data_IF_128811419384
#
_entry.id   IF_128811419384
#
_cell.length_a   1.000
_cell.length_b   1.000
_cell.length_c   1.000
_cell.angle_alpha   90.00
_cell.angle_beta   90.00
_cell.angle_gamma   90.00
#
_symmetry.space_group_name_H-M   'P 1'
#
loop_
_entity.id
_entity.type
_entity.pdbx_description
1 polymer ?
#
# COMPACT_ATOMS: atom_id res chain seq x y z
N UNK A 1 -9.03 10.98 -2.90
CA UNK A 1 -9.89 10.21 -2.19
C UNK A 1 -8.93 10.25 -0.99
N UNK A 2 -9.28 10.43 0.10
CA UNK A 2 -8.86 9.79 2.03
C UNK A 2 -8.13 8.40 1.48
N UNK A 3 -8.55 7.40 0.56
CA UNK A 3 -8.19 5.76 0.87
C UNK A 3 -7.09 5.49 0.63
N UNK A 4 -5.88 6.31 -0.57
CA UNK A 4 -4.91 5.70 -0.93
C UNK A 4 -4.17 6.05 -0.53
N UNK A 5 -3.82 7.21 0.45
CA UNK A 5 -3.10 8.31 1.47
C UNK A 5 -3.21 7.21 2.85
N UNK A 6 -4.51 6.78 3.25
CA UNK A 6 -4.81 5.87 4.73
C UNK A 6 -3.77 4.60 4.20
N UNK A 7 -4.05 3.97 3.06
CA UNK A 7 -3.47 2.55 2.67
C UNK A 7 -1.80 2.83 3.05
N UNK A 8 -1.36 3.65 2.40
CA UNK A 8 -0.06 4.25 2.40
C UNK A 8 0.79 3.93 4.04
N UNK A 9 -0.57 5.34 4.88
CA UNK A 9 -0.04 5.20 6.28
C UNK A 9 0.07 3.79 6.52
N UNK A 10 -0.96 3.16 6.75
CA UNK A 10 -1.40 1.89 7.12
C UNK A 10 -0.25 0.58 6.64
N UNK A 11 0.47 0.51 5.69
CA UNK A 11 1.32 -0.25 5.19
C UNK A 11 2.62 -0.02 5.79
N UNK A 12 2.91 1.39 6.14
CA UNK A 12 4.43 1.49 7.04
C UNK A 12 4.60 1.28 8.41
N UNK A 13 3.42 1.77 9.30
CA UNK A 13 2.96 0.93 10.73
C UNK A 13 3.32 -0.34 10.56
N UNK A 14 2.25 -1.25 10.08
CA UNK A 14 1.94 -2.78 10.14
C UNK A 14 2.78 -2.92 9.89
N UNK A 15 3.61 -3.29 9.16
CA UNK A 15 5.33 -4.34 9.55
C UNK A 15 5.99 -3.74 10.90
N UNK A 16 5.70 -2.74 11.29
CA UNK A 16 6.61 -2.84 12.71
C UNK A 16 6.45 -4.15 14.06
N UNK A 17 4.88 -4.35 13.95
CA UNK A 17 4.08 -4.70 15.45
C UNK A 17 4.48 -6.22 15.18
N UNK A 18 4.81 -7.21 13.90
CA UNK A 18 4.92 -8.40 13.88
C UNK A 18 6.37 -8.39 13.27
N UNK A 19 7.74 -7.39 13.61
CA UNK A 19 8.79 -7.73 12.94
C UNK A 19 9.66 -8.77 13.72
N UNK A 20 9.49 -9.33 15.13
CA UNK A 20 9.87 -10.11 15.80
C UNK A 20 9.24 -11.56 15.52
N UNK A 21 8.37 -11.46 15.24
CA UNK A 21 7.24 -13.02 14.62
C UNK A 21 7.57 -13.42 12.95
N UNK A 22 8.37 -11.95 12.20
CA UNK A 22 8.18 -12.97 10.96
C UNK A 22 9.74 -12.92 10.92
N UNK A 23 10.91 -12.40 11.92
CA UNK A 23 12.09 -13.25 12.16
C UNK A 23 12.53 -14.37 12.35
N UNK A 24 11.19 -14.72 13.83
CA UNK A 24 11.35 -15.84 14.24
C UNK A 24 10.97 -16.78 13.13
N UNK A 25 9.82 -16.44 11.99
CA UNK A 25 9.25 -17.75 11.35
C UNK A 25 10.18 -17.71 9.58
N UNK A 26 11.13 -16.55 9.43
CA UNK A 26 12.48 -16.16 9.07
C UNK A 26 13.24 -17.55 9.31
N UNK A 27 13.57 -17.47 10.18
CA UNK A 27 14.61 -18.54 11.26
C UNK A 27 14.33 -20.25 11.29
N UNK A 28 12.72 -20.09 11.29
CA UNK A 28 12.11 -21.46 11.61
C UNK A 28 12.32 -21.92 9.80
N UNK A 29 11.85 -21.59 9.02
CA UNK A 29 11.52 -21.62 7.53
C UNK A 29 13.08 -21.88 6.86
N UNK A 30 13.98 -21.18 7.53
CA UNK A 30 15.28 -21.50 7.03
C UNK A 30 15.66 -23.23 7.56
N UNK A 31 15.50 -23.18 9.10
CA UNK A 31 16.01 -24.41 9.40
C UNK A 31 15.03 -25.43 9.06
N UNK A 32 14.21 -25.32 8.42
CA UNK A 32 13.64 -26.48 8.08
C UNK A 32 13.71 -27.15 6.62
N UNK A 33 14.10 -26.11 5.74
CA UNK A 33 14.98 -25.86 4.43
C UNK A 33 16.49 -26.41 4.13
N UNK A 34 17.17 -25.56 5.10
CA UNK A 34 19.01 -25.79 5.47
C UNK A 34 19.32 -26.68 6.01
N UNK A 35 18.65 -27.30 7.10
CA UNK A 35 19.46 -27.99 8.18
C UNK A 35 20.15 -27.26 9.34
N UNK A 36 20.39 -26.06 9.17
CA UNK A 36 20.93 -24.99 10.18
C UNK A 36 20.49 -23.54 10.43
N UNK A 37 20.94 -23.66 11.71
CA UNK A 37 19.87 -21.88 12.10
C UNK A 37 20.92 -20.92 11.15
N UNK A 38 20.13 -19.84 10.46
CA UNK A 38 21.04 -18.69 10.07
C UNK A 38 21.42 -17.78 10.93
N UNK A 39 22.51 -17.12 10.88
CA UNK A 39 23.46 -16.20 11.82
C UNK A 39 22.07 -14.82 12.11
N UNK A 40 22.50 -14.44 13.21
CA UNK A 40 21.36 -13.21 13.53
C UNK A 40 22.01 -11.91 12.31
N UNK A 41 23.03 -12.06 12.17
CA UNK A 41 23.67 -10.89 10.90
C UNK A 41 22.61 -10.95 9.75
N UNK A 42 22.81 -12.29 8.90
CA UNK A 42 21.84 -13.15 8.04
C UNK A 42 20.42 -12.53 8.38
N UNK A 43 19.62 -12.87 9.47
CA UNK A 43 18.71 -12.55 9.67
C UNK A 43 17.68 -10.73 9.54
N UNK A 44 18.85 -10.32 10.35
CA UNK A 44 18.72 -8.42 10.38
C UNK A 44 18.78 -8.21 9.08
N UNK A 45 19.88 -8.79 8.04
CA UNK A 45 19.68 -8.35 6.57
C UNK A 45 18.72 -8.67 5.67
N UNK A 46 17.90 -9.60 6.07
CA UNK A 46 16.91 -10.28 5.41
C UNK A 46 15.70 -9.63 5.95
N UNK A 47 15.91 -9.04 7.05
CA UNK A 47 13.71 -8.46 7.46
C UNK A 47 14.31 -6.71 6.79
N UNK A 48 15.88 -6.52 7.28
CA UNK A 48 16.08 -4.72 6.75
C UNK A 48 15.78 -5.10 4.83
N UNK A 49 15.87 -5.99 4.09
CA UNK A 49 15.63 -6.28 2.46
C UNK A 49 14.47 -6.33 2.53
N UNK A 50 13.40 -6.67 3.48
CA UNK A 50 11.77 -6.91 3.39
C UNK A 50 11.29 -5.41 3.64
N UNK A 51 12.12 -4.50 4.75
CA UNK A 51 11.67 -3.46 5.01
C UNK A 51 11.86 -2.57 3.81
N UNK A 52 13.02 -2.44 3.28
CA UNK A 52 13.49 -1.52 2.29
C UNK A 52 12.99 -1.71 0.72
N UNK A 53 12.93 -2.99 0.13
CA UNK A 53 12.24 -3.20 -1.11
C UNK A 53 10.81 -2.92 -1.10
N UNK A 54 10.08 -2.68 0.06
CA UNK A 54 8.77 -1.45 -0.04
C UNK A 54 8.96 0.16 -1.20
N UNK A 55 10.04 0.42 -0.19
CA UNK A 55 10.72 1.27 -0.79
C UNK A 55 10.85 1.38 -2.47
N UNK A 56 11.45 0.44 -2.77
CA UNK A 56 11.74 0.04 -4.48
C UNK A 56 10.76 0.17 -5.14
N UNK A 57 9.57 -0.37 -4.19
CA UNK A 57 7.93 -0.68 -4.83
C UNK A 57 7.68 0.97 -5.20
N UNK A 58 7.84 1.65 -4.10
CA UNK A 58 7.19 2.97 -4.29
C UNK A 58 7.66 3.97 -5.46
N UNK A 59 9.07 3.52 -5.44
CA UNK A 59 10.07 3.99 -6.82
C UNK A 59 9.50 4.21 -8.31
N UNK A 60 9.28 2.89 -8.27
CA UNK A 60 8.52 2.50 -9.33
C UNK A 60 7.03 2.30 -9.48
N UNK A 61 6.29 2.52 -8.90
CA UNK A 61 4.79 2.90 -8.37
C UNK A 61 4.73 4.52 -8.99
N UNK A 62 5.99 5.31 -8.41
CA UNK A 62 5.57 6.83 -8.50
C UNK A 62 6.32 7.21 -10.01
N UNK A 63 7.24 6.80 -10.59
CA UNK A 63 7.65 6.69 -11.80
C UNK A 63 6.57 6.63 -12.95
N UNK A 64 5.78 5.02 -12.57
CA UNK A 64 4.70 4.59 -13.73
C UNK A 64 3.25 5.69 -13.80
N UNK A 65 3.09 6.37 -12.14
CA UNK A 65 1.89 6.80 -11.78
C UNK A 65 1.30 7.96 -12.98
N UNK A 66 2.55 8.87 -12.86
CA UNK A 66 2.79 9.71 -14.13
C UNK A 66 1.97 9.65 -15.91
N UNK A 67 2.96 8.03 -16.05
CA UNK A 67 2.64 7.78 -17.77
C UNK A 67 1.11 6.82 -17.46
N UNK A 68 0.55 6.82 -16.45
CA UNK A 68 -0.68 5.87 -15.64
C UNK A 68 -1.65 6.66 -16.33
N UNK A 69 -1.45 8.03 -15.14
CA UNK A 69 -2.82 8.83 -14.92
C UNK A 69 -3.10 10.00 -16.16
N UNK A 70 -2.31 10.26 -17.28
CA UNK A 70 -2.18 10.89 -18.78
C UNK A 70 -3.06 9.54 -19.54
N UNK A 71 -2.55 8.19 -19.86
CA UNK A 71 -3.02 7.14 -20.84
C UNK A 71 -4.23 6.59 -20.26
N UNK A 72 -4.29 6.57 -19.03
CA UNK A 72 -5.81 6.01 -18.75
C UNK A 72 -6.67 6.97 -18.07
N UNK A 73 -6.16 7.76 -17.80
CA UNK A 73 -6.97 8.77 -16.60
C UNK A 73 -6.97 8.97 -15.29
N UNK A 74 -7.37 9.82 -14.39
CA UNK A 74 -7.05 9.72 -12.88
C UNK A 74 -7.50 8.06 -11.92
N UNK A 75 -8.78 8.61 -12.45
CA UNK A 75 -9.68 6.95 -11.79
C UNK A 75 -9.11 5.90 -12.40
N UNK A 76 -9.05 5.78 -13.50
CA UNK A 76 -8.49 4.03 -14.04
C UNK A 76 -7.24 4.04 -13.24
N UNK A 77 -6.06 4.93 -13.47
CA UNK A 77 -4.86 4.52 -12.72
C UNK A 77 -5.16 4.31 -11.54
N UNK A 78 -6.31 4.79 -10.38
CA UNK A 78 -5.86 3.93 -9.22
C UNK A 78 -6.97 2.87 -9.24
N UNK A 79 -7.73 2.41 -10.31
CA UNK A 79 -8.41 1.21 -10.57
C UNK A 79 -7.00 -0.26 -10.34
N UNK A 80 -6.34 0.65 -11.26
CA UNK A 80 -5.35 -0.72 -12.18
C UNK A 80 -3.92 -0.41 -10.49
N UNK A 81 -4.02 0.64 -9.59
CA UNK A 81 -3.36 0.36 -8.62
C UNK A 81 -4.01 -0.69 -7.64
N UNK A 82 -4.96 -0.72 -7.60
CA UNK A 82 -5.62 -2.78 -6.48
C UNK A 82 -5.60 -3.29 -6.91
N UNK A 83 -4.86 -3.80 -7.94
CA UNK A 83 -4.67 -5.25 -8.88
C UNK A 83 -3.21 -5.33 -8.08
N UNK A 84 -2.78 -4.71 -7.80
CA UNK A 84 -0.86 -4.91 -7.27
C UNK A 84 -1.51 -5.10 -5.91
N UNK A 85 -2.53 -4.38 -5.30
CA UNK A 85 -2.64 -3.90 -3.96
C UNK A 85 -2.83 -5.42 -3.26
N UNK A 86 -3.94 -5.90 -4.26
CA UNK A 86 -4.65 -7.29 -3.94
C UNK A 86 -3.66 -8.48 -4.25
N UNK A 87 -2.94 -8.52 -4.84
CA UNK A 87 -1.77 -9.20 -4.89
C UNK A 87 -0.63 -9.57 -3.66
N UNK A 88 -0.48 -8.15 -3.69
CA UNK A 88 0.34 -8.29 -2.42
C UNK A 88 0.01 -8.49 -0.82
N UNK A 89 -1.61 -8.19 -0.55
CA UNK A 89 -2.26 -8.42 0.57
C UNK A 89 -2.28 -10.02 0.66
N UNK A 90 -2.39 -10.54 -0.47
CA UNK A 90 -2.83 -11.88 -0.92
C UNK A 90 -1.67 -12.71 -0.41
N UNK A 91 -0.83 -12.52 -1.08
CA UNK A 91 0.66 -13.34 -1.02
C UNK A 91 1.42 -12.60 0.41
N UNK A 92 1.42 -12.08 1.50
CA UNK A 92 1.45 -11.49 2.55
C UNK A 92 0.73 -12.63 3.54
N UNK A 93 -0.31 -12.78 3.71
CA UNK A 93 -1.88 -13.39 3.99
C UNK A 93 -1.24 -15.05 3.86
N UNK A 94 -0.93 -15.56 2.58
CA UNK A 94 -0.66 -17.07 2.57
C UNK A 94 0.98 -17.40 2.83
N UNK A 95 1.71 -16.23 3.07
CA UNK A 95 3.24 -16.76 3.10
C UNK A 95 3.27 -17.69 4.19
N UNK A 96 2.86 -17.55 5.27
CA UNK A 96 2.63 -18.71 6.61
C UNK A 96 2.09 -19.96 6.35
N UNK A 97 1.38 -19.97 5.25
CA UNK A 97 0.53 -21.62 4.70
C UNK A 97 1.70 -22.14 3.66
N UNK A 98 1.98 -21.58 3.00
CA UNK A 98 3.09 -21.77 2.20
C UNK A 98 4.77 -22.26 2.58
N UNK A 99 4.93 -21.44 3.73
CA UNK A 99 6.43 -21.66 4.86
C UNK A 99 7.32 -21.04 3.67
N UNK A 100 6.56 -20.05 3.40
CA UNK A 100 7.85 -18.62 2.47
C UNK A 100 8.38 -17.67 2.63
N UNK A 101 9.29 -17.13 2.74
CA UNK A 101 9.24 -15.87 3.07
C UNK A 101 9.59 -14.94 1.82
N UNK A 102 9.48 -15.80 0.88
CA UNK A 102 9.97 -15.10 -0.59
C UNK A 102 8.53 -14.64 -0.59
N UNK A 103 7.17 -14.91 -0.49
CA UNK A 103 6.03 -14.12 -0.81
C UNK A 103 6.06 -12.59 -0.18
N UNK A 104 6.46 -12.64 1.12
CA UNK A 104 6.27 -11.27 1.93
C UNK A 104 7.27 -10.49 1.20
N UNK A 105 8.68 -10.81 0.30
CA UNK A 105 9.50 -9.71 -0.20
C UNK A 105 8.69 -9.38 -1.29
N UNK A 106 7.99 -10.47 -2.15
CA UNK A 106 7.10 -10.38 -3.06
C UNK A 106 5.89 -8.98 -2.58
N UNK A 107 5.39 -9.54 -1.82
CA UNK A 107 4.01 -8.92 -1.25
C UNK A 107 4.68 -7.58 -0.82
N UNK A 108 5.43 -7.37 -0.58
CA UNK A 108 5.83 -5.72 -0.08
C UNK A 108 6.52 -4.90 -1.24
N UNK A 109 7.27 -5.57 -2.13
CA UNK A 109 7.27 -5.09 -3.49
C UNK A 109 6.10 -4.42 -4.65
N UNK A 110 4.94 -5.34 -4.01
CA UNK A 110 3.67 -5.21 -5.15
C UNK A 110 2.61 -3.91 -4.07
N UNK A 111 2.43 -4.27 -2.74
CA UNK A 111 2.14 -2.89 -1.47
C UNK A 111 3.24 -2.01 -2.05
N UNK A 112 4.21 -1.78 -2.50
CA UNK A 112 5.10 -0.61 -2.96
C UNK A 112 4.42 -0.05 -3.93
N UNK A 113 4.53 -0.71 -4.45
CA UNK A 113 4.20 -0.41 -6.48
C UNK A 113 2.46 0.41 -6.24
N UNK A 114 1.59 -0.23 -5.42
CA UNK A 114 0.15 0.13 -5.36
C UNK A 114 0.42 1.74 -4.48
N UNK A 115 1.15 1.93 -3.09
CA UNK A 115 1.09 2.39 -2.72
C UNK A 115 1.80 4.11 -2.97
N UNK A 116 3.12 3.85 -4.01
CA UNK A 116 3.79 4.35 -5.00
C UNK A 116 2.75 5.55 -6.07
N UNK A 117 1.74 4.45 -6.67
CA UNK A 117 1.14 5.20 -7.75
C UNK A 117 -0.35 5.77 -7.22
N UNK A 118 -0.87 4.96 -5.72
CA UNK A 118 -2.55 5.68 -5.46
C UNK A 118 -1.82 7.05 -4.51
N UNK A 119 -0.50 6.99 -4.09
CA UNK A 119 -0.49 8.59 -3.70
C UNK A 119 0.02 9.94 -4.73
N UNK A 120 0.49 9.37 -5.51
CA UNK A 120 0.97 10.11 -6.48
C UNK A 120 -0.45 10.69 -7.39
N UNK A 121 -1.40 9.84 -7.72
CA UNK A 121 -1.92 10.00 -8.21
C UNK A 121 -3.25 11.05 -7.05
N UNK A 122 -3.18 10.29 -6.07
CA UNK A 122 -3.88 11.60 -5.42
C UNK A 122 -3.64 12.99 -4.76
N UNK A 123 -2.05 12.90 -4.91
CA UNK A 123 -1.17 14.75 -5.06
C UNK A 123 -2.12 15.25 -6.43
N UNK A 124 -1.79 14.42 -7.59
CA UNK A 124 -2.03 15.03 -8.83
C UNK A 124 -3.85 15.69 -9.03
N UNK A 125 -4.89 14.48 -8.33
CA UNK A 125 -6.07 14.67 -8.10
C UNK A 125 -6.35 15.72 -7.50
N UNK A 126 -6.05 15.59 -6.38
CA UNK A 126 -6.24 16.96 -5.62
C UNK A 126 -5.64 18.06 -5.65
N UNK A 127 -4.32 18.65 -6.62
CA UNK A 127 -3.99 19.71 -7.19
C UNK A 127 -5.21 20.19 -8.32
N UNK A 128 -5.63 19.00 -9.39
CA UNK A 128 -6.65 19.41 -9.85
C UNK A 128 -7.76 19.89 -9.58
N UNK A 129 -8.12 19.10 -8.59
CA UNK A 129 -9.70 19.92 -7.78
C UNK A 129 -9.66 20.88 -7.42
N UNK A 130 -8.31 21.45 -6.32
CA UNK A 130 -8.21 22.29 -5.39
C UNK A 130 -8.39 23.97 -6.20
N UNK A 131 -9.28 24.52 -6.01
CA UNK A 131 -9.12 26.14 -6.12
C UNK A 131 -7.56 26.57 -5.77
N UNK A 132 -6.99 27.75 -6.01
CA UNK A 132 -5.93 28.37 -6.15
C UNK A 132 -5.58 28.81 -4.43
N UNK A 133 -6.60 28.48 -3.81
CA UNK A 133 -6.71 29.57 -2.57
C UNK A 133 -6.78 28.31 -1.72
N UNK A 134 -7.13 27.25 -1.55
CA UNK A 134 -7.28 25.83 -0.97
C UNK A 134 -6.05 24.62 -0.98
N UNK A 135 -5.30 25.15 -2.24
CA UNK A 135 -4.70 24.08 -2.15
C UNK A 135 -3.27 23.73 -1.04
N UNK A 136 -3.63 24.49 0.02
CA UNK A 136 -2.78 24.05 1.05
C UNK A 136 -3.42 22.69 2.21
N UNK A 137 -5.05 23.18 2.17
CA UNK A 137 -5.86 22.49 2.74
C UNK A 137 -6.35 21.52 2.70
N UNK A 138 -6.34 21.04 1.52
CA UNK A 138 -6.14 19.87 0.35
C UNK A 138 -4.86 18.83 0.64
N UNK A 139 -3.78 19.51 0.37
CA UNK A 139 -2.68 18.67 1.34
C UNK A 139 -2.39 18.44 2.84
N UNK A 140 -3.11 18.94 3.46
CA UNK A 140 -3.33 18.43 4.80
C UNK A 140 -4.00 17.05 4.74
N UNK A 141 -5.56 17.46 4.34
CA UNK A 141 -6.03 16.45 4.53
C UNK A 141 -5.64 15.25 3.94
N UNK A 142 -4.69 15.12 3.01
CA UNK A 142 -4.02 13.54 3.09
C UNK A 142 -2.52 13.68 3.96
N UNK A 143 -2.09 14.22 4.15
CA UNK A 143 -1.52 14.20 5.52
C UNK A 143 -1.82 13.29 6.39
N UNK A 144 -3.05 14.37 7.10
CA UNK A 144 -4.09 13.92 8.23
C UNK A 144 -4.06 12.55 7.81
N UNK A 145 -4.98 11.89 6.74
CA UNK A 145 -5.11 10.71 6.38
C UNK A 145 -3.86 9.55 6.21
N UNK A 146 -2.94 9.69 6.40
CA UNK A 146 -1.57 9.05 6.19
C UNK A 146 -1.21 9.34 7.92
N UNK A 147 -1.60 9.96 8.57
CA UNK A 147 -1.31 9.60 10.45
C UNK A 147 -2.77 9.13 10.91
N UNK A 148 -3.49 8.68 10.25
CA UNK A 148 -4.94 8.18 10.59
C UNK A 148 -4.20 7.00 10.41
N UNK A 149 -3.86 6.61 8.83
CA UNK A 149 -3.49 5.17 8.51
C UNK A 149 -2.68 4.57 9.60
N UNK A 150 -1.30 5.37 10.02
CA UNK A 150 -0.79 5.05 10.58
C UNK A 150 -1.15 5.01 12.34
N UNK A 151 -2.00 5.50 12.68
CA UNK A 151 -2.55 4.99 13.94
C UNK A 151 -3.38 3.74 13.96
N UNK A 152 -4.03 3.94 13.03
CA UNK A 152 -4.73 2.42 12.53
C UNK A 152 -3.66 1.28 12.51
N UNK A 153 -2.54 1.49 11.92
CA UNK A 153 -1.55 0.45 11.85
C UNK A 153 -0.61 0.09 12.91
N UNK A 154 -0.80 0.74 14.09
CA UNK A 154 -0.29 0.43 15.33
C UNK A 154 -1.61 0.23 16.19
N UNK A 155 -2.58 0.65 15.99
CA UNK A 155 -3.81 -0.13 16.68
C UNK A 155 -3.95 -1.68 16.32
N UNK A 156 -4.11 -1.97 15.25
CA UNK A 156 -4.35 -2.77 14.81
C UNK A 156 -3.10 -4.34 14.81
N UNK A 157 -2.14 -3.85 15.06
CA UNK A 157 -0.96 -3.77 15.18
C UNK A 157 -0.67 -4.47 17.02
N UNK A 158 -1.06 -4.03 17.71
CA UNK A 158 -1.69 -4.32 19.20
C UNK A 158 -1.77 -6.00 19.74
N UNK A 159 -1.30 -6.66 20.74
CA UNK A 159 -1.03 -7.66 20.73
C UNK A 159 -2.55 -8.18 21.27
N UNK A 160 -3.24 -7.53 22.01
CA UNK A 160 -4.38 -7.74 22.02
C UNK A 160 -5.34 -7.59 21.34
N UNK A 161 -5.14 -7.52 19.88
CA UNK A 161 -5.84 -7.06 18.60
C UNK A 161 -5.70 -8.03 17.52
N UNK A 162 -4.76 -8.05 17.16
CA UNK A 162 -3.90 -8.78 15.67
C UNK A 162 -2.07 -9.33 15.94
N UNK A 163 -1.44 -8.28 16.68
CA UNK A 163 0.00 -8.38 17.14
C UNK A 163 -0.22 -10.11 17.64
N UNK A 164 -0.46 -10.70 17.61
CA UNK A 164 -0.32 -12.28 18.21
C UNK A 164 0.36 -13.07 17.33
N UNK A 165 1.32 -13.73 17.70
CA UNK A 165 1.93 -14.64 16.61
C UNK A 165 0.77 -16.08 15.85
N UNK A 166 0.17 -15.82 16.20
CA UNK A 166 -1.13 -16.89 15.35
C UNK A 166 -1.50 -15.88 14.01
N UNK A 167 -1.58 -14.63 14.13
CA UNK A 167 -2.58 -13.89 13.10
C UNK A 167 -1.54 -12.51 12.67
N UNK A 168 -0.26 -12.83 12.36
CA UNK A 168 0.19 -11.79 12.15
C UNK A 168 0.22 -11.80 10.35
N UNK A 169 0.18 -12.75 9.95
CA UNK A 169 -0.07 -12.95 8.66
C UNK A 169 -1.19 -12.06 8.19
N UNK A 170 -2.74 -12.09 8.85
CA UNK A 170 -3.53 -11.45 8.76
C UNK A 170 -3.58 -10.67 8.70
N UNK A 171 -2.86 -9.89 9.49
CA UNK A 171 -2.39 -8.18 10.06
C UNK A 171 -1.80 -7.84 9.13
N UNK A 172 -1.10 -8.55 8.50
CA UNK A 172 -0.35 -7.95 6.99
C UNK A 172 -1.63 -8.22 6.18
N UNK A 173 -2.43 -9.16 5.72
CA UNK A 173 -3.81 -8.77 4.98
C UNK A 173 -4.52 -7.81 4.85
N UNK A 174 -4.43 -7.37 6.62
CA UNK A 174 -5.48 -6.50 6.54
C UNK A 174 -5.54 -5.44 5.57
N UNK A 175 -4.49 -4.95 5.07
CA UNK A 175 -3.97 -3.40 4.46
C UNK A 175 -5.45 -4.42 2.89
N UNK A 176 -5.63 -4.97 2.37
CA UNK A 176 -7.01 -5.99 1.48
C UNK A 176 -8.19 -4.80 2.07
N UNK A 177 -8.84 -4.40 3.28
CA UNK A 177 -9.96 -4.13 3.55
C UNK A 177 -10.11 -2.63 2.98
N UNK A 178 -9.01 -1.65 3.25
CA UNK A 178 -9.05 -0.75 2.29
C UNK A 178 -8.81 -0.22 0.94
N UNK A 179 -8.16 -1.52 0.68
CA UNK A 179 -7.81 -1.51 -0.77
C UNK A 179 -9.54 -1.80 -1.71
N UNK A 180 -10.28 -2.62 -1.01
CA UNK A 180 -11.29 -3.45 -1.44
C UNK A 180 -12.68 -1.97 -1.30
N UNK A 181 -12.34 -1.52 0.07
CA UNK A 181 -12.95 0.00 0.12
C UNK A 181 -13.06 0.74 -1.04
N UNK A 182 -11.29 0.96 -1.37
CA UNK A 182 -11.27 1.86 -2.36
C UNK A 182 -11.82 1.54 -3.75
N UNK A 183 -11.98 0.51 -4.23
CA UNK A 183 -12.32 -0.33 -4.87
C UNK A 183 -14.44 -0.33 -4.84
N UNK A 184 -14.81 -0.62 -4.20
CA UNK A 184 -15.91 0.08 -3.65
C UNK A 184 -16.47 1.57 -4.09
N UNK A 185 -15.65 2.01 -3.44
CA UNK A 185 -15.79 3.70 -3.33
C UNK A 185 -15.79 4.36 -5.08
N UNK A 186 -14.45 4.12 -5.38
CA UNK A 186 -14.03 4.87 -6.81
C UNK A 186 -15.44 4.80 -8.06
N UNK A 187 -16.06 3.93 -7.78
CA UNK A 187 -17.13 3.93 -9.42
C UNK A 187 -18.00 4.80 -9.12
N UNK A 188 -18.37 5.00 -8.10
CA UNK A 188 -19.17 6.18 -7.33
C UNK A 188 -18.75 7.68 -7.11
N UNK A 189 -17.35 8.16 -7.07
CA UNK A 189 -16.63 9.43 -7.37
C UNK A 189 -16.85 9.54 -9.03
N UNK A 190 -17.32 10.63 -9.15
CA UNK A 190 -16.51 11.61 -10.33
C UNK A 190 -15.12 11.55 -11.23
N UNK A 191 -15.40 11.28 -12.64
CA UNK A 191 -13.75 11.55 -12.92
C UNK A 191 -13.34 12.80 -12.92
N UNK A 192 -12.32 12.98 -13.35
CA UNK A 192 -11.17 14.30 -12.67
C UNK A 192 -12.12 15.07 -13.84
N UNK A 193 -12.62 16.42 -13.46
CA UNK A 193 -13.08 17.57 -14.17
C UNK A 193 -11.92 17.98 -15.35
N UNK A 194 -11.04 18.09 -15.30
CA UNK A 194 -9.73 18.10 -16.20
C UNK A 194 -9.31 17.06 -16.78
N UNK A 195 -9.16 16.17 -16.71
CA UNK A 195 -9.45 15.01 -17.49
C UNK A 195 -10.63 14.77 -18.66
N UNK A 196 -11.71 15.03 -18.02
CA UNK A 196 -12.94 15.29 -19.09
C UNK A 196 -12.71 16.33 -20.17
N UNK A 197 -12.31 17.52 -19.82
CA UNK A 197 -12.14 19.12 -20.70
C UNK A 197 -10.97 19.01 -21.57
N UNK A 198 -9.30 18.37 -20.78
CA UNK A 198 -8.23 18.08 -21.58
C UNK A 198 -8.20 17.19 -22.67
N UNK A 199 -8.12 16.08 -22.33
CA UNK A 199 -7.81 14.71 -22.60
C UNK A 199 -9.51 14.36 -23.51
N UNK A 200 -10.52 14.20 -23.15
CA UNK A 200 -11.58 13.51 -23.42
C UNK A 200 -12.20 14.76 -24.70
N UNK A 201 -11.99 15.93 -24.70
CA UNK A 201 -12.42 17.16 -25.22
C UNK A 201 -14.10 17.18 -24.88
N UNK A 202 -14.84 16.83 -23.86
CA UNK A 202 -16.40 16.21 -23.80
C UNK A 202 -16.82 17.37 -22.61
N UNK A 203 -17.18 18.41 -23.18
CA UNK A 203 -18.00 19.51 -22.01
C UNK A 203 -19.32 19.51 -21.65
N UNK A 204 -19.90 18.25 -21.95
CA UNK A 204 -21.02 17.97 -21.12
C UNK A 204 -20.87 17.38 -19.95
N UNK A 205 -19.69 16.86 -19.32
CA UNK A 205 -19.47 16.23 -17.72
C UNK A 205 -19.44 17.58 -16.53
N UNK A 206 -19.51 18.26 -17.53
CA UNK A 206 -19.02 20.02 -16.58
C UNK A 206 -20.04 20.53 -15.53
N UNK A 207 -21.28 19.81 -15.53
CA UNK A 207 -22.08 20.30 -14.82
C UNK A 207 -21.92 19.60 -13.23
#
# INVERSE_FOLDING_TARGET
>A
GITGAFHYGLQVSIINSPAEYIQSFIRETWLKRYGSSPSAEMITLMWSFIVSIYSIGGLLGSSSAGYLSVRFGRKKAMLLANIPALLGAALMGLSRLCGSFEMIIAGRLFSGVCGGLAQNVHIMYAGECAPRNLRGLIAITASTSIAVGKFVGFALGLREVLGVEALWPILLAANAVPVLVQLLTLPFFPDSPRYLLIDQKDKEGCI
#
